data_IF_370821184870
#
_entry.id   IF_370821184870
#
_cell.length_a   1.000
_cell.length_b   1.000
_cell.length_c   1.000
_cell.angle_alpha   90.00
_cell.angle_beta   90.00
_cell.angle_gamma   90.00
#
_symmetry.space_group_name_H-M   'P 1'
#
loop_
_entity.id
_entity.type
_entity.pdbx_description
1 polymer ?
#
# COMPACT_ATOMS: atom_id res chain seq x y z
N UNK A 1 -1.32 5.02 14.63
CA UNK A 1 -1.78 5.11 12.85
C UNK A 1 -0.47 4.17 12.84
N UNK A 2 -1.21 2.80 12.16
CA UNK A 2 -0.04 1.73 11.97
C UNK A 2 -0.55 1.87 10.36
N UNK A 3 0.65 1.55 9.56
CA UNK A 3 0.41 1.50 8.11
C UNK A 3 1.60 0.36 7.70
N UNK A 4 0.89 -0.85 6.73
CA UNK A 4 1.67 -1.51 6.23
C UNK A 4 1.84 -1.72 5.06
N UNK A 5 3.03 -1.83 4.23
CA UNK A 5 3.37 -2.05 2.63
C UNK A 5 3.16 -3.07 2.47
N UNK A 6 2.40 -3.83 1.44
CA UNK A 6 2.56 -5.21 0.74
C UNK A 6 3.57 -4.75 -0.55
N UNK A 7 5.37 -5.48 -0.64
CA UNK A 7 5.59 -5.15 -1.53
C UNK A 7 6.93 -6.42 -1.96
N UNK A 8 7.08 -5.88 -3.04
CA UNK A 8 8.46 -6.80 -3.46
C UNK A 8 9.77 -6.21 -3.02
N UNK A 9 9.31 -5.30 -3.16
CA UNK A 9 10.78 -4.06 -2.59
C UNK A 9 10.87 -3.66 -1.72
N UNK A 10 11.00 -4.18 -0.24
CA UNK A 10 10.87 -3.47 0.95
C UNK A 10 11.67 -2.29 1.42
N UNK A 11 12.99 -2.95 0.47
CA UNK A 11 14.30 -2.07 0.56
C UNK A 11 14.16 -0.55 0.17
N UNK A 12 13.11 -0.26 -0.64
CA UNK A 12 12.82 0.93 -1.25
C UNK A 12 12.07 1.71 -0.29
N UNK A 13 11.85 1.75 0.59
CA UNK A 13 10.90 2.22 1.95
C UNK A 13 12.16 2.85 2.95
N UNK A 14 13.49 2.17 2.72
CA UNK A 14 14.20 2.64 3.50
C UNK A 14 14.63 4.23 3.30
N UNK A 15 15.00 4.69 2.25
CA UNK A 15 15.93 6.46 2.04
C UNK A 15 14.42 7.14 2.26
N UNK A 16 13.28 6.67 2.55
CA UNK A 16 11.93 7.88 2.53
C UNK A 16 11.61 7.76 4.23
N UNK A 17 11.58 6.21 4.86
CA UNK A 17 11.07 6.28 6.52
C UNK A 17 11.81 6.33 7.23
N UNK A 18 13.37 6.16 6.40
CA UNK A 18 14.00 6.92 8.09
C UNK A 18 14.65 8.05 8.01
N UNK A 19 14.44 9.00 7.45
CA UNK A 19 14.65 10.17 7.58
C UNK A 19 13.55 11.44 7.78
N UNK A 20 14.20 12.54 8.23
CA UNK A 20 13.64 13.72 8.45
C UNK A 20 12.00 13.30 9.59
N UNK A 21 10.73 14.19 9.19
CA UNK A 21 9.80 13.43 9.60
C UNK A 21 9.10 12.33 9.90
N UNK A 22 9.41 11.84 8.81
CA UNK A 22 8.83 10.22 9.18
C UNK A 22 9.57 9.71 9.81
N UNK A 23 10.86 9.61 9.72
CA UNK A 23 11.49 9.04 10.92
C UNK A 23 11.32 9.72 12.74
N UNK A 24 11.71 10.84 12.93
CA UNK A 24 10.45 11.04 13.91
C UNK A 24 9.17 11.19 14.14
N UNK A 25 8.29 10.97 13.45
CA UNK A 25 7.04 10.17 13.91
C UNK A 25 6.77 8.81 14.01
N UNK A 26 7.85 8.10 13.42
CA UNK A 26 8.25 6.78 13.92
C UNK A 26 8.84 7.03 15.14
N UNK A 27 9.88 6.87 15.13
CA UNK A 27 10.53 7.48 16.98
C UNK A 27 9.53 7.72 17.75
N UNK A 28 8.46 8.85 17.68
CA UNK A 28 7.78 8.95 19.06
C UNK A 28 6.44 7.79 19.19
N UNK A 29 6.33 7.36 18.08
CA UNK A 29 5.58 5.89 18.05
C UNK A 29 4.30 6.64 17.07
N UNK A 30 3.75 7.81 17.26
CA UNK A 30 2.96 7.82 16.90
C UNK A 30 2.53 7.29 15.29
N UNK A 31 3.15 7.25 14.00
CA UNK A 31 3.14 6.15 13.12
C UNK A 31 4.09 5.17 13.12
N UNK A 32 3.42 3.63 13.26
CA UNK A 32 3.92 2.46 12.70
C UNK A 32 4.44 2.02 11.86
N UNK A 33 5.18 1.57 11.11
CA UNK A 33 5.32 1.32 9.77
C UNK A 33 6.29 -0.12 9.42
N UNK A 34 5.47 -0.74 8.87
CA UNK A 34 6.07 -1.91 8.69
C UNK A 34 6.02 -2.24 7.12
N UNK A 35 7.20 -3.60 6.83
CA UNK A 35 7.23 -3.60 5.25
C UNK A 35 7.14 -5.34 5.20
N UNK A 36 6.42 -5.83 4.30
CA UNK A 36 5.91 -7.17 4.78
C UNK A 36 6.15 -7.46 2.41
N UNK A 37 7.07 -8.43 2.68
CA UNK A 37 7.58 -9.03 1.34
C UNK A 37 6.35 -9.82 1.20
N UNK A 38 5.40 -9.70 0.30
CA UNK A 38 4.69 -11.10 -0.18
C UNK A 38 4.63 -12.04 -1.01
N UNK A 39 6.23 -12.16 -1.30
CA UNK A 39 6.65 -13.45 -2.09
C UNK A 39 6.84 -14.59 -0.65
N UNK A 40 7.59 -14.00 0.07
CA UNK A 40 7.38 -14.58 1.56
C UNK A 40 6.33 -16.15 1.28
N UNK A 41 5.22 -15.31 1.04
CA UNK A 41 4.36 -15.90 0.97
C UNK A 41 3.68 -16.83 0.11
N UNK A 42 4.46 -16.48 -1.27
CA UNK A 42 4.42 -17.75 -2.32
C UNK A 42 4.30 -19.43 -2.05
N UNK A 43 3.54 -19.89 -2.57
CA UNK A 43 2.53 -21.03 -2.11
C UNK A 43 4.13 -22.36 -3.01
N UNK A 44 4.35 -21.62 -4.12
CA UNK A 44 5.44 -22.36 -5.13
C UNK A 44 6.69 -22.22 -4.81
N UNK A 45 7.48 -23.36 -4.72
CA UNK A 45 9.18 -23.52 -4.49
C UNK A 45 9.43 -22.15 -5.58
N UNK A 46 9.81 -21.55 -6.45
CA UNK A 46 10.17 -20.41 -6.94
C UNK A 46 9.60 -19.34 -6.05
N UNK A 47 9.13 -18.89 -5.64
CA UNK A 47 8.13 -17.86 -4.80
C UNK A 47 7.87 -17.09 -5.86
N UNK A 48 6.89 -17.51 -6.42
CA UNK A 48 6.03 -16.77 -8.11
C UNK A 48 5.37 -15.99 -7.50
N UNK A 49 4.82 -14.79 -7.72
CA UNK A 49 3.83 -14.00 -7.26
C UNK A 49 2.83 -13.36 -8.57
N UNK A 50 3.12 -13.58 -9.60
CA UNK A 50 2.79 -13.03 -10.56
C UNK A 50 2.20 -14.13 -11.80
N UNK A 51 1.29 -14.46 -12.69
CA UNK A 51 1.19 -14.93 -13.52
C UNK A 51 0.54 -14.16 -15.00
N UNK A 52 0.14 -15.16 -15.90
CA UNK A 52 -0.32 -14.16 -17.24
C UNK A 52 -2.28 -14.31 -16.60
N UNK A 53 -1.90 -12.78 -17.59
CA UNK A 53 -3.75 -12.23 -17.38
C UNK A 53 -4.55 -13.93 -17.88
N UNK A 54 -5.96 -13.94 -17.21
CA UNK A 54 -6.71 -14.66 -17.33
C UNK A 54 -7.43 -14.26 -18.69
N UNK A 55 -7.77 -15.36 -19.85
CA UNK A 55 -7.95 -15.11 -21.06
C UNK A 55 -6.90 -14.85 -21.81
N UNK A 56 -5.81 -14.62 -21.64
CA UNK A 56 -4.23 -14.36 -22.61
C UNK A 56 -4.33 -13.46 -23.24
N UNK A 57 -4.14 -11.96 -21.89
CA UNK A 57 -3.72 -10.94 -22.41
C UNK A 57 -2.54 -10.61 -22.49
N UNK A 58 -1.87 -9.70 -22.80
CA UNK A 58 0.09 -9.34 -22.51
C UNK A 58 0.07 -9.23 -21.30
N UNK A 59 1.64 -9.24 -20.61
CA UNK A 59 1.86 -8.45 -19.29
C UNK A 59 1.65 -10.01 -18.22
N UNK A 60 1.90 -9.59 -16.97
CA UNK A 60 1.82 -10.44 -15.92
C UNK A 60 0.69 -9.83 -14.82
N UNK A 61 0.31 -10.61 -14.18
CA UNK A 61 -1.26 -9.95 -13.45
C UNK A 61 -0.49 -10.54 -12.10
N UNK A 62 -0.31 -9.99 -10.89
CA UNK A 62 -0.26 -10.57 -9.57
C UNK A 62 -0.94 -11.02 -8.92
N UNK A 63 -0.74 -12.32 -8.88
CA UNK A 63 -1.30 -13.58 -8.30
C UNK A 63 -2.11 -13.20 -6.63
N UNK A 64 -3.24 -13.66 -7.01
CA UNK A 64 -3.54 -13.59 -5.30
C UNK A 64 -3.11 -14.12 -4.37
N UNK A 65 -3.30 -15.29 -4.49
CA UNK A 65 -2.92 -16.20 -3.17
C UNK A 65 -1.57 -16.12 -2.29
N UNK A 66 -0.06 -15.21 -2.63
CA UNK A 66 0.62 -14.75 -2.17
C UNK A 66 0.36 -13.23 -1.33
N UNK A 67 -0.65 -12.63 -1.81
CA UNK A 67 -1.27 -11.38 -1.43
C UNK A 67 -2.14 -11.51 0.05
N UNK A 68 -3.24 -12.59 -0.28
CA UNK A 68 -4.30 -13.28 0.58
C UNK A 68 -3.57 -13.53 1.57
N UNK A 69 -2.44 -14.33 1.07
CA UNK A 69 -2.02 -14.84 2.57
C UNK A 69 -0.59 -13.86 3.88
N UNK A 70 -0.54 -13.38 2.97
CA UNK A 70 0.06 -11.99 3.64
C UNK A 70 -0.72 -10.90 4.35
N UNK A 71 -2.60 -10.84 3.73
CA UNK A 71 -3.48 -10.44 4.44
C UNK A 71 -3.82 -11.10 5.65
N UNK A 72 -3.77 -12.06 5.83
CA UNK A 72 -4.20 -12.85 6.70
C UNK A 72 -3.30 -12.46 8.14
N UNK A 73 -2.05 -12.61 7.86
CA UNK A 73 -1.00 -12.22 8.77
C UNK A 73 -1.43 -11.02 9.34
N UNK A 74 -2.11 -10.22 8.59
CA UNK A 74 -2.30 -8.68 9.27
C UNK A 74 -3.41 -8.52 9.96
N UNK A 75 -2.93 -7.88 10.76
CA UNK A 75 -5.08 -7.95 11.90
C UNK A 75 -5.31 -6.95 11.30
N UNK A 76 -6.16 -6.87 10.38
CA UNK A 76 -6.95 -5.71 9.79
C UNK A 76 -8.45 -5.68 10.56
N UNK A 77 -9.23 -4.90 10.13
CA UNK A 77 -10.35 -4.72 11.01
C UNK A 77 -11.32 -4.12 10.38
N UNK A 78 -12.91 -4.05 10.25
CA UNK A 78 -13.67 -3.75 9.26
C UNK A 78 -13.01 -1.59 9.00
N UNK A 79 -12.68 -1.37 9.61
CA UNK A 79 -12.18 -0.07 9.26
C UNK A 79 -10.90 0.26 8.64
N UNK A 80 -9.96 -0.80 8.87
CA UNK A 80 -8.84 -1.18 8.04
C UNK A 80 -8.99 -0.45 6.25
N UNK A 81 -7.63 0.72 6.27
CA UNK A 81 -8.51 1.21 4.55
C UNK A 81 -6.90 0.26 3.59
N UNK A 82 -7.75 -0.62 3.13
CA UNK A 82 -6.89 -1.39 1.82
C UNK A 82 -6.82 -0.91 0.65
N UNK A 83 -5.26 -0.02 0.64
CA UNK A 83 -5.35 0.51 -0.92
C UNK A 83 -4.36 -0.19 -2.12
N UNK A 84 -5.22 0.27 -3.01
CA UNK A 84 -4.52 -0.24 -4.11
C UNK A 84 -4.81 1.00 -5.05
N UNK A 85 -3.04 0.95 -5.60
CA UNK A 85 -2.84 2.02 -6.96
C UNK A 85 -3.49 1.99 -7.94
N UNK A 86 -4.40 2.00 -8.94
CA UNK A 86 -5.17 2.08 -9.67
C UNK A 86 -5.23 3.34 -11.06
N UNK A 87 -4.91 3.19 -12.52
CA UNK A 87 -4.64 4.33 -12.98
C UNK A 87 -6.33 5.01 -13.49
N UNK A 88 -7.37 3.78 -13.12
CA UNK A 88 -8.97 4.24 -12.92
C UNK A 88 -9.55 4.23 -11.32
N UNK A 89 -8.60 4.77 -10.69
CA UNK A 89 -8.92 5.25 -9.14
C UNK A 89 -9.26 6.40 -8.87
N UNK A 90 -9.88 6.85 -8.07
CA UNK A 90 -10.10 8.17 -7.96
C UNK A 90 -8.60 9.23 -7.88
N UNK A 91 -8.62 10.44 -7.89
CA UNK A 91 -7.47 10.79 -8.18
C UNK A 91 -7.01 11.31 -6.48
N UNK A 92 -6.03 11.31 -6.28
CA UNK A 92 -5.31 11.68 -4.81
C UNK A 92 -5.23 13.41 -4.78
N UNK A 93 -5.84 13.53 -3.55
CA UNK A 93 -5.92 14.81 -3.43
C UNK A 93 -6.05 15.17 -1.54
N UNK A 94 -5.51 16.68 -1.73
CA UNK A 94 -5.68 16.51 0.09
C UNK A 94 -6.83 16.42 0.93
N UNK A 95 -7.94 16.56 -0.01
CA UNK A 95 -8.96 16.22 1.03
C UNK A 95 -9.04 14.61 1.37
N UNK A 96 -8.31 13.82 0.04
CA UNK A 96 -8.34 12.12 0.38
C UNK A 96 -7.07 11.90 1.57
N UNK A 97 -6.25 12.94 1.41
CA UNK A 97 -5.15 12.76 2.34
C UNK A 97 -5.32 13.25 4.04
N UNK A 98 -5.93 13.88 3.66
CA UNK A 98 -7.04 14.45 5.36
C UNK A 98 -7.72 13.11 5.72
N UNK A 99 -8.50 12.67 4.56
CA UNK A 99 -9.74 11.52 5.09
C UNK A 99 -9.15 10.09 5.50
N UNK A 100 -7.72 10.07 4.81
CA UNK A 100 -6.81 9.08 5.56
C UNK A 100 -6.23 9.10 6.68
N UNK A 101 -6.04 10.27 6.72
CA UNK A 101 -5.44 10.50 7.89
C UNK A 101 -5.87 10.55 9.35
N UNK A 102 -7.45 9.87 8.93
CA UNK A 102 -8.41 9.56 10.11
C UNK A 102 -8.05 7.99 10.37
N UNK A 103 -7.42 7.26 9.78
CA UNK A 103 -7.63 5.73 9.40
C UNK A 103 -6.61 5.50 11.09
N UNK A 104 -7.17 4.63 11.60
CA UNK A 104 -6.19 3.44 12.49
C UNK A 104 -5.11 2.91 11.62
N UNK A 105 -5.49 2.30 10.81
CA UNK A 105 -4.87 1.11 9.93
C UNK A 105 -4.87 1.37 8.35
N UNK A 106 -3.70 1.43 7.51
CA UNK A 106 -3.46 1.97 6.20
C UNK A 106 -3.29 0.32 5.83
N UNK A 107 -3.15 -0.14 5.03
CA UNK A 107 -2.51 -1.05 4.61
C UNK A 107 -2.31 -1.02 2.47
N UNK A 108 -0.57 -0.80 1.86
CA UNK A 108 -0.81 -0.13 0.62
C UNK A 108 -0.37 -2.13 0.22
N UNK A 109 -0.98 -2.26 -0.95
CA UNK A 109 -0.63 -3.29 -1.73
C UNK A 109 -0.06 -2.73 -3.17
N UNK A 110 1.76 -2.92 -2.97
CA UNK A 110 2.17 -2.51 -4.31
C UNK A 110 2.53 -3.49 -4.95
N UNK A 111 1.97 -2.78 -6.69
CA UNK A 111 2.31 -4.21 -7.54
C UNK A 111 3.14 -3.60 -8.75
N UNK A 112 3.65 -4.08 -9.54
CA UNK A 112 4.63 -3.77 -10.50
C UNK A 112 4.13 -4.55 -11.92
N UNK A 113 3.00 -5.00 -12.03
CA UNK A 113 3.12 -5.57 -13.47
C UNK A 113 1.54 -4.78 -13.51
N UNK A 114 1.07 -4.89 -15.16
CA UNK A 114 0.03 -4.50 -15.65
C UNK A 114 -1.13 -4.69 -14.94
N UNK A 115 -1.47 -5.91 -14.16
CA UNK A 115 -2.55 -5.67 -13.59
C UNK A 115 -2.80 -6.35 -12.30
N UNK A 116 -3.87 -6.90 -11.81
CA UNK A 116 -3.64 -7.47 -10.58
C UNK A 116 -4.89 -8.65 -10.89
N UNK A 117 -4.95 -9.82 -10.35
CA UNK A 117 -6.16 -10.61 -10.43
C UNK A 117 -7.35 -10.00 -9.65
N UNK A 118 -8.90 -9.86 -10.40
CA UNK A 118 -9.80 -9.37 -9.76
C UNK A 118 -10.21 -9.75 -8.31
N UNK A 119 -9.69 -10.77 -8.36
CA UNK A 119 -10.25 -11.92 -6.75
C UNK A 119 -9.56 -10.23 -5.53
N UNK A 120 -7.88 -9.94 -5.61
CA UNK A 120 -7.60 -9.07 -5.33
C UNK A 120 -8.53 -7.36 -4.79
N UNK A 121 -9.21 -6.94 -5.79
CA UNK A 121 -10.18 -5.78 -5.40
C UNK A 121 -10.79 -6.09 -4.92
N UNK A 122 -11.72 -7.28 -5.64
CA UNK A 122 -12.84 -7.30 -4.78
C UNK A 122 -12.97 -7.94 -3.38
N UNK A 123 -11.85 -8.79 -3.19
CA UNK A 123 -12.14 -9.38 -1.68
C UNK A 123 -11.27 -8.48 -0.72
N UNK A 124 -10.37 -7.58 -0.82
CA UNK A 124 -9.13 -7.02 0.18
C UNK A 124 -9.27 -5.24 -0.35
N UNK A 125 -9.72 -4.91 -1.42
CA UNK A 125 -9.40 -3.46 -1.36
C UNK A 125 -10.61 -2.61 -1.06
N UNK A 126 -10.33 -1.43 -0.07
CA UNK A 126 -11.37 -0.66 0.23
C UNK A 126 -11.40 0.54 -0.72
N UNK A 127 -10.43 1.00 -0.93
CA UNK A 127 -9.69 1.87 -1.79
C UNK A 127 -8.90 1.90 -3.04
N UNK A 128 -9.16 2.35 -4.11
CA UNK A 128 -8.38 2.08 -5.48
C UNK A 128 -7.90 4.11 -5.51
N UNK A 129 -7.00 4.39 -5.82
CA UNK A 129 -6.29 5.31 -5.92
C UNK A 129 -5.39 5.78 -6.72
N UNK A 130 -5.95 6.57 -7.89
CA UNK A 130 -4.66 7.49 -8.91
C UNK A 130 -4.19 8.13 -8.52
N UNK A 131 -2.98 8.58 -8.86
CA UNK A 131 -2.24 9.30 -8.75
C UNK A 131 -1.86 10.34 -9.28
N UNK A 132 -2.29 10.25 -10.96
CA UNK A 132 -2.44 10.72 -11.57
C UNK A 132 -2.74 11.00 -13.00
N UNK A 133 -2.63 10.76 -14.03
CA UNK A 133 -2.88 10.31 -15.58
C UNK A 133 -1.09 10.65 -16.15
N UNK A 134 -0.87 9.74 -15.48
CA UNK A 134 0.60 8.79 -15.89
C UNK A 134 1.14 7.47 -15.52
N UNK A 135 1.78 6.87 -15.86
CA UNK A 135 1.88 5.40 -15.47
C UNK A 135 3.91 5.28 -14.71
N UNK A 136 3.80 4.60 -13.50
CA UNK A 136 4.77 4.48 -12.68
C UNK A 136 5.33 2.99 -13.21
N UNK A 137 6.26 2.87 -12.66
CA UNK A 137 6.35 1.01 -12.69
C UNK A 137 6.14 0.25 -11.62
N UNK A 138 5.39 1.20 -10.65
CA UNK A 138 5.14 0.19 -9.74
C UNK A 138 4.62 1.18 -8.19
N UNK A 139 4.04 0.50 -7.61
CA UNK A 139 2.82 1.12 -6.23
C UNK A 139 3.62 1.63 -5.33
N UNK A 140 5.22 1.89 -5.06
CA UNK A 140 5.83 1.73 -3.94
C UNK A 140 6.09 3.29 -3.59
N UNK A 141 6.21 4.09 -5.05
CA UNK A 141 6.56 5.34 -5.36
C UNK A 141 4.97 6.18 -4.73
N UNK A 142 3.80 5.65 -5.16
CA UNK A 142 2.89 6.25 -4.94
C UNK A 142 2.65 5.96 -3.60
N UNK A 143 2.99 4.79 -2.99
CA UNK A 143 2.50 4.83 -1.57
C UNK A 143 3.29 5.70 -0.77
N UNK A 144 4.54 5.80 -0.89
CA UNK A 144 5.71 6.66 -0.17
C UNK A 144 4.99 8.14 -0.13
N UNK A 145 4.54 8.59 -1.26
CA UNK A 145 3.91 9.95 -2.25
C UNK A 145 2.68 9.86 -0.97
N UNK A 146 1.76 9.05 -0.78
CA UNK A 146 0.83 9.23 -0.35
C UNK A 146 1.28 9.12 1.59
N UNK A 147 1.88 8.23 1.53
CA UNK A 147 2.29 8.19 2.89
C UNK A 147 2.63 9.64 3.72
N UNK A 148 3.62 10.26 2.78
CA UNK A 148 4.64 11.63 3.19
C UNK A 148 2.80 12.69 3.48
N UNK A 149 2.23 12.73 2.33
CA UNK A 149 0.83 13.46 2.42
C UNK A 149 0.08 13.27 4.09
N UNK A 150 -0.16 11.45 3.91
CA UNK A 150 -1.18 11.67 4.88
C UNK A 150 -0.37 11.97 6.47
N UNK A 151 0.81 10.99 6.42
CA UNK A 151 1.47 11.55 7.76
C UNK A 151 1.49 13.09 8.39
N UNK A 152 1.72 14.06 7.46
CA UNK A 152 1.88 16.01 7.69
C UNK A 152 0.32 16.06 8.36
N UNK A 153 -0.69 15.16 7.71
CA UNK A 153 -2.05 15.74 8.19
C UNK A 153 -2.37 15.11 9.07
N UNK A 154 -1.97 13.65 9.58
CA UNK A 154 -2.02 13.08 10.55
C UNK A 154 -1.31 13.73 12.33
N UNK A 155 0.15 14.41 11.27
CA UNK A 155 0.60 14.89 13.09
C UNK A 155 0.22 15.62 13.12
N UNK A 156 -0.15 16.93 12.37
CA UNK A 156 -0.80 18.65 12.13
C UNK A 156 -1.66 18.13 13.35
N UNK A 157 -3.19 16.99 12.83
CA UNK A 157 -4.06 17.15 14.11
C UNK A 157 -3.83 16.27 14.91
N UNK A 158 -3.18 15.76 15.71
CA UNK A 158 -2.26 15.24 16.80
C UNK A 158 -1.56 16.35 17.40
N UNK A 159 -0.94 17.06 17.06
CA UNK A 159 -0.58 18.31 17.33
C UNK A 159 -1.68 19.71 18.01
N UNK A 160 -2.82 20.02 17.56
CA UNK A 160 -3.57 20.17 18.07
C UNK A 160 -4.87 19.50 18.66
N UNK A 161 -4.56 18.25 19.13
CA UNK A 161 -4.83 17.59 20.16
C UNK A 161 -4.53 17.78 21.38
N UNK A 162 -3.71 17.97 21.62
CA UNK A 162 -2.58 18.29 22.93
C UNK A 162 -3.08 19.44 22.98
#
# INVERSE_FOLDING_TARGET
>A
MKIDYLTLFPEMFDGVLNHSILKRAQDKEIINVNTINFRDYSVNKHNQVDDYPFGGGQGMVLKPEPVFNAMEDINRTDDTRVILMCPQGRPFTQDIAQELSEAKHIVFICGHYEGYDERIREHLVTDEISMGDYVLTGGELPAMTMTDAIAVSYTHLRAHET
#
